data_IF_443931682890
#
_entry.id   IF_443931682890
#
_cell.length_a   1.000
_cell.length_b   1.000
_cell.length_c   1.000
_cell.angle_alpha   90.00
_cell.angle_beta   90.00
_cell.angle_gamma   90.00
#
_symmetry.space_group_name_H-M   'P 1'
#
loop_
_entity.id
_entity.type
_entity.pdbx_description
1 polymer ?
#
# COMPACT_ATOMS: atom_id res chain seq x y z
N UNK A 1 -10.50 11.00 18.63
CA UNK A 1 -11.24 11.52 17.04
C UNK A 1 -9.90 10.59 16.12
N UNK A 2 -10.45 10.42 14.97
CA UNK A 2 -9.71 9.54 14.33
C UNK A 2 -9.25 10.99 12.96
N UNK A 3 -8.15 10.65 12.38
CA UNK A 3 -7.12 11.93 11.96
C UNK A 3 -7.28 11.59 10.71
N UNK A 4 -7.98 10.22 10.25
CA UNK A 4 -8.16 9.65 8.69
C UNK A 4 -8.70 8.10 8.88
N UNK A 5 -9.23 8.29 7.93
CA UNK A 5 -10.33 7.24 7.65
C UNK A 5 -9.59 5.83 6.89
N UNK A 6 -9.53 5.16 6.84
CA UNK A 6 -9.17 3.78 5.87
C UNK A 6 -10.39 3.71 5.08
N UNK A 7 -10.42 3.69 4.18
CA UNK A 7 -11.15 3.48 2.90
C UNK A 7 -10.77 2.63 1.81
N UNK A 8 -11.19 0.99 2.69
CA UNK A 8 -11.05 -0.12 1.74
C UNK A 8 -12.38 -0.85 1.28
N UNK A 9 -11.95 -1.06 0.04
CA UNK A 9 -13.23 -2.14 -0.31
C UNK A 9 -13.43 -3.30 0.62
N UNK A 10 -12.43 -3.51 0.87
CA UNK A 10 -12.65 -5.18 1.50
C UNK A 10 -12.60 -4.74 3.09
N UNK A 11 -12.70 -6.04 3.74
CA UNK A 11 -12.74 -6.18 5.12
C UNK A 11 -11.61 -6.51 5.54
N UNK A 12 -10.67 -6.56 6.58
CA UNK A 12 -9.25 -7.14 6.62
C UNK A 12 -8.98 -8.48 6.68
N UNK A 13 -9.99 -9.53 6.99
CA UNK A 13 -9.97 -10.90 6.61
C UNK A 13 -9.97 -11.06 5.07
N UNK A 14 -10.90 -10.38 4.32
CA UNK A 14 -10.75 -10.52 2.86
C UNK A 14 -9.86 -9.96 2.28
N UNK A 15 -8.91 -9.14 3.05
CA UNK A 15 -7.12 -8.56 2.13
C UNK A 15 -6.64 -9.65 1.95
N UNK A 16 -6.72 -10.02 3.40
CA UNK A 16 -5.53 -11.27 3.99
C UNK A 16 -5.95 -12.50 3.20
N UNK A 17 -6.76 -13.01 2.55
CA UNK A 17 -7.40 -13.87 1.61
C UNK A 17 -6.79 -13.95 0.70
N UNK A 18 -7.13 -12.57 -0.13
CA UNK A 18 -6.42 -11.76 -1.88
C UNK A 18 -5.53 -11.67 -1.45
N UNK A 19 -4.79 -11.07 -0.93
CA UNK A 19 -3.38 -10.71 -1.15
C UNK A 19 -2.17 -11.69 -0.62
N UNK A 20 -2.59 -12.28 0.45
CA UNK A 20 -1.63 -13.15 0.96
C UNK A 20 -0.73 -11.92 2.20
N UNK A 21 -0.83 -10.51 2.42
CA UNK A 21 -0.53 -9.81 2.96
C UNK A 21 -1.42 -9.71 5.20
N UNK A 22 -0.32 -9.96 5.68
CA UNK A 22 -0.88 -10.07 7.07
C UNK A 22 -1.39 -8.86 7.54
N UNK A 23 -2.87 -8.86 8.30
CA UNK A 23 -3.23 -8.18 8.68
C UNK A 23 -2.50 -7.04 10.01
N UNK A 24 -1.31 -7.34 10.84
CA UNK A 24 -0.40 -6.36 11.31
C UNK A 24 0.38 -5.59 10.27
N UNK A 25 0.57 -6.80 9.21
CA UNK A 25 1.45 -5.59 8.35
C UNK A 25 0.85 -4.10 7.59
N UNK A 26 -0.38 -4.85 7.10
CA UNK A 26 -1.42 -3.80 6.60
C UNK A 26 -1.72 -2.53 7.59
N UNK A 27 -2.00 -2.87 8.56
CA UNK A 27 -1.92 -1.85 9.92
C UNK A 27 -0.45 -1.01 10.10
N UNK A 28 0.64 -1.81 9.94
CA UNK A 28 1.71 -1.13 10.28
C UNK A 28 1.82 0.06 8.95
N UNK A 29 1.45 -0.70 7.67
CA UNK A 29 1.84 0.54 6.34
C UNK A 29 0.45 1.72 6.68
N UNK A 30 -0.54 1.48 7.33
CA UNK A 30 -1.99 2.52 7.51
C UNK A 30 -0.79 3.33 9.01
N UNK A 31 -0.22 3.19 9.80
CA UNK A 31 0.29 3.63 10.83
C UNK A 31 1.24 4.58 10.21
N UNK A 32 2.14 4.20 9.68
CA UNK A 32 2.81 4.99 8.75
C UNK A 32 2.65 5.66 7.87
N UNK A 33 1.48 5.29 6.86
CA UNK A 33 1.08 6.47 6.23
C UNK A 33 0.20 7.72 7.32
N UNK A 34 -0.05 7.47 7.96
CA UNK A 34 -0.77 8.56 9.04
C UNK A 34 0.97 9.19 9.82
N UNK A 35 1.29 8.68 9.92
CA UNK A 35 2.61 9.60 10.82
C UNK A 35 3.33 10.20 9.70
N UNK A 36 3.35 10.36 8.42
CA UNK A 36 4.19 11.00 7.45
C UNK A 36 3.03 11.78 6.63
N UNK A 37 1.81 11.81 7.05
CA UNK A 37 0.68 12.67 6.49
C UNK A 37 0.74 12.76 5.13
N UNK A 38 0.87 11.17 5.04
CA UNK A 38 0.59 10.31 3.25
C UNK A 38 -1.25 10.67 2.96
N UNK A 39 -1.45 11.10 1.78
CA UNK A 39 -2.69 10.87 1.68
C UNK A 39 -3.22 9.90 0.98
N UNK A 40 -2.26 9.15 0.27
CA UNK A 40 -2.92 8.03 -0.08
C UNK A 40 -2.46 6.99 -0.56
N UNK A 41 -2.40 5.38 -0.02
CA UNK A 41 -1.91 4.28 -0.14
C UNK A 41 -2.67 3.47 -1.03
N UNK A 42 -2.26 2.75 -2.28
CA UNK A 42 -2.58 1.92 -3.22
C UNK A 42 -1.78 0.34 -3.13
N UNK A 43 -2.29 -0.77 -3.35
CA UNK A 43 -1.37 -1.79 -2.91
C UNK A 43 -2.26 -2.48 -4.60
N UNK A 44 -1.50 -2.17 -5.73
CA UNK A 44 -0.77 -3.09 -6.72
C UNK A 44 -0.37 -4.46 -7.62
N UNK A 45 -0.48 -5.00 -8.41
CA UNK A 45 0.55 -5.63 -8.97
C UNK A 45 -0.29 -7.16 -8.53
N UNK A 46 0.36 -7.97 -8.19
CA UNK A 46 0.21 -9.77 -8.01
C UNK A 46 -0.50 -10.05 -7.04
N UNK A 47 0.04 -9.04 -6.00
CA UNK A 47 -1.07 -9.56 -4.76
C UNK A 47 -2.18 -8.54 -4.75
N UNK A 48 -2.37 -7.49 -5.39
CA UNK A 48 -4.03 -6.50 -5.64
C UNK A 48 -4.94 -7.76 -6.83
N UNK A 49 -4.06 -8.20 -7.66
CA UNK A 49 -4.85 -9.39 -8.52
C UNK A 49 -5.09 -10.05 -7.57
N UNK A 50 -4.38 -10.85 -6.81
CA UNK A 50 -4.60 -12.75 -6.03
C UNK A 50 -3.86 -13.80 -6.95
N UNK A 51 -2.99 -13.60 -7.71
CA UNK A 51 -2.20 -13.95 -8.96
C UNK A 51 -0.83 -14.09 -8.03
N UNK A 52 -0.65 -13.64 -6.75
CA UNK A 52 0.37 -14.00 -6.30
C UNK A 52 1.50 -14.88 -6.35
N UNK A 53 2.83 -15.41 -5.76
CA UNK A 53 3.39 -16.62 -5.31
C UNK A 53 3.85 -15.99 -3.88
N UNK A 54 4.43 -16.74 -2.88
CA UNK A 54 4.33 -16.73 -1.47
C UNK A 54 5.53 -15.30 -1.44
N UNK A 55 6.66 -15.60 -2.79
CA UNK A 55 7.74 -14.49 -2.14
C UNK A 55 7.18 -13.13 -2.85
N UNK A 56 6.11 -13.19 -3.85
CA UNK A 56 6.14 -12.27 -4.49
C UNK A 56 5.87 -10.68 -3.54
N UNK A 57 6.72 -10.11 -4.16
CA UNK A 57 6.88 -8.54 -3.78
C UNK A 57 5.30 -7.95 -3.78
N UNK A 58 5.95 -7.03 -2.46
CA UNK A 58 4.40 -6.53 -1.85
C UNK A 58 4.62 -4.90 -3.27
N UNK A 59 3.78 -4.52 -4.18
CA UNK A 59 3.85 -3.21 -4.84
C UNK A 59 3.32 -2.22 -3.88
N UNK A 60 3.25 -1.00 -3.59
CA UNK A 60 2.43 0.05 -3.56
C UNK A 60 2.51 1.42 -3.85
N UNK A 61 2.06 2.01 -4.28
CA UNK A 61 1.88 3.41 -4.83
C UNK A 61 1.43 4.45 -3.81
N UNK A 62 1.84 5.51 -3.44
CA UNK A 62 1.53 6.71 -2.39
C UNK A 62 1.29 7.97 -3.10
N UNK A 63 0.63 8.50 -2.76
CA UNK A 63 0.70 10.20 -2.95
C UNK A 63 0.42 10.82 -1.53
N UNK A 64 1.54 12.26 -1.64
CA UNK A 64 1.22 13.31 -0.92
C UNK A 64 2.32 12.91 0.17
N UNK A 65 2.33 13.56 1.21
CA UNK A 65 3.12 13.41 2.38
C UNK A 65 4.58 13.56 2.49
N UNK A 66 5.72 12.73 3.38
CA UNK A 66 6.88 13.04 3.62
C UNK A 66 6.93 11.56 3.22
N UNK A 67 6.75 11.47 1.81
CA UNK A 67 7.05 10.01 0.87
C UNK A 67 8.06 9.45 1.15
N UNK A 68 9.54 10.30 1.02
CA UNK A 68 11.01 9.62 1.10
C UNK A 68 10.55 9.09 2.60
N UNK A 69 9.88 9.11 3.85
CA UNK A 69 10.72 9.03 5.09
C UNK A 69 9.38 7.42 4.99
N UNK A 70 8.27 7.66 5.12
CA UNK A 70 7.27 6.98 4.56
C UNK A 70 7.93 5.36 3.47
N UNK A 71 8.55 5.87 2.71
CA UNK A 71 8.78 4.62 1.77
C UNK A 71 10.01 4.05 2.37
N UNK A 72 10.80 4.70 3.26
CA UNK A 72 12.31 3.85 3.98
C UNK A 72 11.99 3.20 5.05
N UNK A 73 10.41 3.84 6.06
CA UNK A 73 10.22 3.19 6.98
C UNK A 73 9.51 1.84 6.81
N UNK A 74 8.87 1.93 5.81
CA UNK A 74 7.98 0.48 5.29
C UNK A 74 8.67 -0.36 5.13
N UNK A 75 9.68 -0.40 4.67
CA UNK A 75 10.65 -0.92 3.93
C UNK A 75 11.71 -1.67 5.43
N UNK A 76 11.68 -0.65 6.16
CA UNK A 76 12.67 -0.98 7.63
C UNK A 76 11.82 -1.31 8.66
N UNK A 77 10.74 -0.88 8.79
CA UNK A 77 10.01 -1.04 9.97
C UNK A 77 8.55 -2.30 10.06
N UNK A 78 8.19 -2.83 9.03
CA UNK A 78 7.02 -3.49 9.31
C UNK A 78 7.74 -4.95 9.22
N UNK A 79 6.68 -5.61 10.07
CA UNK A 79 6.73 -7.05 10.27
C UNK A 79 6.84 -8.17 9.03
N UNK A 80 7.28 -7.84 8.27
CA UNK A 80 7.07 -8.80 7.10
C UNK A 80 8.64 -8.81 6.58
N UNK A 81 9.26 -10.02 6.11
CA UNK A 81 10.31 -10.40 5.06
C UNK A 81 10.15 -10.43 3.72
N UNK A 82 9.07 -10.15 3.87
CA UNK A 82 9.02 -9.34 1.75
C UNK A 82 9.17 -8.51 1.67
N UNK A 83 9.80 -8.40 0.28
CA UNK A 83 10.11 -7.24 -0.40
C UNK A 83 9.14 -6.12 -0.37
N UNK A 84 9.41 -4.84 -0.80
CA UNK A 84 8.59 -3.72 -1.01
C UNK A 84 9.14 -3.06 -2.56
N UNK A 85 7.93 -3.12 -3.08
CA UNK A 85 8.41 -2.24 -4.33
C UNK A 85 7.19 -1.17 -4.29
N UNK A 86 8.04 -0.05 -4.10
CA UNK A 86 7.17 1.37 -3.55
C UNK A 86 7.03 2.71 -5.02
N UNK A 87 6.28 2.94 -5.26
CA UNK A 87 6.18 3.94 -6.00
C UNK A 87 5.59 5.32 -5.58
N UNK A 88 6.03 6.24 -6.04
CA UNK A 88 5.75 8.03 -5.57
C UNK A 88 5.17 8.35 -6.49
N UNK A 89 3.26 8.73 -5.87
CA UNK A 89 2.52 8.84 -7.48
C UNK A 89 2.81 10.63 -7.96
N UNK A 90 3.41 11.15 -6.89
CA UNK A 90 4.25 12.83 -6.56
C UNK A 90 5.05 13.04 -8.17
N UNK A 91 5.22 11.85 -8.46
CA UNK A 91 6.90 11.93 -9.45
C UNK A 91 6.33 11.47 -10.73
N UNK A 92 7.35 11.77 -11.84
CA UNK A 92 6.62 10.98 -13.33
C UNK A 92 6.20 9.48 -13.04
N UNK A 93 5.91 8.84 -13.23
CA UNK A 93 5.21 7.08 -13.34
C UNK A 93 4.95 7.18 -15.01
N UNK A 94 5.44 6.10 -15.30
CA UNK A 94 5.06 6.11 -17.00
C UNK A 94 3.84 5.63 -16.78
N UNK A 95 3.22 6.01 -17.71
CA UNK A 95 1.39 5.68 -18.13
C UNK A 95 1.22 4.45 -18.10
N UNK A 96 1.57 3.22 -18.36
CA UNK A 96 1.35 1.79 -18.67
C UNK A 96 1.13 1.50 -16.96
N UNK A 97 2.31 1.98 -16.59
CA UNK A 97 2.08 1.55 -15.07
C UNK A 97 1.01 2.62 -14.39
N UNK A 98 0.51 3.29 -14.52
CA UNK A 98 -0.47 4.29 -13.93
C UNK A 98 -1.97 3.54 -14.00
N UNK A 99 -1.95 3.41 -15.54
CA UNK A 99 -2.95 2.59 -15.57
C UNK A 99 -3.25 1.07 -14.89
N UNK A 100 -2.11 0.70 -15.23
CA UNK A 100 -2.31 -0.95 -14.22
C UNK A 100 -2.53 -0.31 -12.49
N UNK A 101 -1.99 0.70 -12.12
CA UNK A 101 -2.14 0.95 -10.37
C UNK A 101 -3.73 1.31 -10.49
N UNK A 102 -4.57 2.05 -11.56
CA UNK A 102 -5.42 2.91 -11.28
C UNK A 102 -6.92 1.55 -11.41
N UNK A 103 -6.17 0.16 -12.58
CA UNK A 103 -7.09 -0.98 -13.20
C UNK A 103 -7.24 -1.88 -11.81
N UNK A 104 -6.20 -2.02 -11.33
CA UNK A 104 -6.19 -3.07 -10.37
C UNK A 104 -5.69 -2.84 -9.02
N UNK A 105 -5.70 -1.70 -8.42
CA UNK A 105 -5.02 -1.09 -7.30
C UNK A 105 -6.66 -1.26 -6.20
N UNK A 106 -6.13 -1.93 -4.98
CA UNK A 106 -6.89 -1.47 -3.90
C UNK A 106 -6.64 -0.73 -2.62
N UNK A 107 -7.14 0.45 -2.45
CA UNK A 107 -6.86 1.41 -1.99
C UNK A 107 -6.65 0.87 -0.11
N UNK A 108 -5.45 0.78 0.50
CA UNK A 108 -5.20 0.41 1.38
C UNK A 108 -5.82 1.52 2.83
N UNK A 109 -5.36 2.60 2.33
CA UNK A 109 -5.68 3.99 3.31
C UNK A 109 -5.52 4.87 2.12
N UNK A 110 -6.93 6.19 2.64
CA UNK A 110 -6.90 7.18 2.06
C UNK A 110 -7.24 8.17 3.50
N UNK A 111 -6.55 9.56 3.09
CA UNK A 111 -7.05 10.65 3.84
C UNK A 111 -8.14 11.00 3.99
N UNK A 112 -8.91 10.88 4.74
CA UNK A 112 -10.70 11.69 4.58
C UNK A 112 -10.39 13.10 4.92
#
# INVERSE_FOLDING_TARGET
MCLGRVKSAMANQELFEKTGIKQCVIQEIIQLAQKYDVQKVILFGSRARGDYKLKSDIDLAFQGGKGNYFSFDVDEETSTLLQFDIIDLDKPVQDELLESINREGIILYEKV
#
